data_IF_451461829889
#
_entry.id   IF_451461829889
#
_cell.length_a   1.000
_cell.length_b   1.000
_cell.length_c   1.000
_cell.angle_alpha   90.00
_cell.angle_beta   90.00
_cell.angle_gamma   90.00
#
_symmetry.space_group_name_H-M   'P 1'
#
loop_
_entity.id
_entity.type
_entity.pdbx_description
1 polymer ?
#
# COMPACT_ATOMS: atom_id res chain seq x y z
N UNK A 1 31.70 -36.15 7.36
CA UNK A 1 30.95 -35.89 5.95
C UNK A 1 29.71 -34.87 6.52
N UNK A 2 29.59 -33.60 5.97
CA UNK A 2 28.83 -32.21 6.03
C UNK A 2 28.18 -31.99 4.93
N UNK A 3 27.26 -32.57 3.96
CA UNK A 3 26.33 -32.09 2.79
C UNK A 3 26.31 -30.67 3.24
N UNK A 4 25.97 -29.45 2.12
CA UNK A 4 26.08 -28.08 2.11
C UNK A 4 24.75 -27.97 1.78
N UNK A 5 23.86 -27.66 2.87
CA UNK A 5 22.50 -27.26 2.89
C UNK A 5 22.27 -25.99 1.54
N UNK A 6 21.16 -26.35 0.38
CA UNK A 6 21.44 -25.14 -0.35
C UNK A 6 19.83 -24.09 0.10
N UNK A 7 19.90 -22.92 -0.47
CA UNK A 7 19.02 -21.96 0.47
C UNK A 7 17.86 -22.27 -0.70
N UNK A 8 16.71 -22.43 -0.10
CA UNK A 8 15.67 -22.69 -0.41
C UNK A 8 15.04 -21.84 -1.34
N UNK A 9 14.72 -21.62 -3.13
CA UNK A 9 14.27 -20.38 -3.82
C UNK A 9 13.28 -20.38 -3.62
N UNK A 10 12.49 -19.15 -3.13
CA UNK A 10 11.65 -18.95 -2.65
C UNK A 10 11.17 -18.19 -4.47
N UNK A 11 10.16 -19.17 -4.66
CA UNK A 11 9.39 -18.87 -6.06
C UNK A 11 8.12 -18.24 -5.31
N UNK A 12 8.62 -16.58 -5.93
CA UNK A 12 7.19 -15.76 -5.78
C UNK A 12 6.53 -15.72 -7.06
N UNK A 13 5.17 -16.93 -6.67
CA UNK A 13 3.96 -16.44 -7.67
C UNK A 13 3.53 -15.23 -7.95
N UNK A 14 4.30 -14.79 -8.75
CA UNK A 14 3.77 -13.38 -9.34
C UNK A 14 2.05 -14.28 -9.96
N UNK A 15 1.07 -13.37 -8.90
CA UNK A 15 -0.39 -13.91 -9.95
C UNK A 15 0.00 -12.98 -10.57
N UNK A 16 -0.76 -13.58 -11.95
CA UNK A 16 -1.19 -13.00 -12.93
C UNK A 16 -2.80 -13.02 -13.19
N UNK A 17 -3.34 -11.60 -12.02
CA UNK A 17 -4.76 -11.32 -12.25
C UNK A 17 -5.10 -10.68 -13.30
N UNK A 18 -5.69 -11.59 -14.23
CA UNK A 18 -6.07 -10.92 -15.83
C UNK A 18 -7.33 -9.94 -15.11
N UNK A 19 -6.78 -8.27 -15.30
CA UNK A 19 -8.25 -7.96 -15.05
C UNK A 19 -8.10 -6.58 -16.58
N UNK A 20 -9.07 -6.05 -17.33
CA UNK A 20 -9.32 -5.63 -18.40
C UNK A 20 -8.65 -4.13 -18.23
N UNK A 21 -8.22 -4.00 -17.15
CA UNK A 21 -7.44 -2.36 -16.58
C UNK A 21 -6.25 -2.46 -17.65
N UNK A 22 -5.50 -3.71 -17.13
CA UNK A 22 -4.14 -3.99 -18.23
C UNK A 22 -3.22 -3.78 -19.46
N UNK A 23 -4.53 -3.96 -20.11
CA UNK A 23 -4.40 -4.04 -21.49
C UNK A 23 -4.80 -2.47 -22.27
N UNK A 24 -5.82 -1.67 -21.69
CA UNK A 24 -6.06 0.14 -21.45
C UNK A 24 -5.02 0.53 -21.13
N UNK A 25 -4.12 -0.14 -20.13
CA UNK A 25 -3.20 0.72 -19.66
C UNK A 25 -1.87 0.39 -20.95
N UNK A 26 -1.85 -0.94 -21.65
CA UNK A 26 -0.67 -1.13 -21.68
C UNK A 26 -0.90 -0.74 -23.40
N UNK A 27 -2.15 -0.35 -23.93
CA UNK A 27 -2.46 0.55 -24.92
C UNK A 27 -2.32 2.12 -24.93
N UNK A 28 -2.77 2.44 -23.68
CA UNK A 28 -2.22 4.09 -23.54
C UNK A 28 -0.99 4.29 -23.66
N UNK A 29 0.31 3.62 -22.93
CA UNK A 29 1.26 3.17 -22.97
C UNK A 29 2.02 3.18 -23.85
N UNK A 30 1.52 2.70 -25.26
CA UNK A 30 1.91 2.80 -26.32
C UNK A 30 1.74 3.47 -27.16
N UNK A 31 0.78 3.76 -26.69
CA UNK A 31 0.35 5.52 -27.42
C UNK A 31 1.36 6.57 -27.28
N UNK A 32 1.46 6.93 -25.89
CA UNK A 32 2.38 7.91 -25.52
C UNK A 32 3.79 8.28 -25.81
N UNK A 33 4.21 6.80 -26.00
CA UNK A 33 5.76 5.59 -26.82
C UNK A 33 5.85 6.40 -27.80
N UNK A 34 4.71 6.20 -28.78
CA UNK A 34 4.34 6.22 -30.23
C UNK A 34 4.42 8.04 -30.36
N UNK A 35 4.13 8.61 -29.26
CA UNK A 35 3.91 10.22 -29.65
C UNK A 35 5.03 10.42 -29.61
N UNK A 36 5.72 10.42 -28.57
CA UNK A 36 6.78 10.95 -28.07
C UNK A 36 8.48 10.63 -29.07
N UNK A 37 7.78 9.68 -29.55
CA UNK A 37 9.12 8.29 -30.44
C UNK A 37 9.81 9.56 -31.76
N UNK A 38 10.55 10.49 -31.51
CA UNK A 38 11.32 10.86 -32.42
C UNK A 38 11.74 9.72 -33.96
N UNK A 39 11.17 10.38 -35.00
CA UNK A 39 11.14 9.28 -36.64
C UNK A 39 11.06 7.69 -36.12
N UNK A 40 9.66 7.66 -35.18
CA UNK A 40 9.04 6.47 -35.06
C UNK A 40 9.26 5.21 -34.56
N UNK A 41 11.15 5.33 -33.87
CA UNK A 41 11.19 4.53 -33.41
C UNK A 41 11.11 4.79 -31.44
N UNK A 42 11.01 4.15 -31.03
CA UNK A 42 10.72 4.28 -29.43
C UNK A 42 12.08 3.67 -28.88
N UNK A 43 12.81 4.66 -28.23
CA UNK A 43 14.24 4.24 -27.88
C UNK A 43 14.25 4.14 -26.36
N UNK A 44 15.26 3.59 -25.93
CA UNK A 44 15.39 3.12 -24.61
C UNK A 44 15.01 4.43 -23.39
N UNK A 45 15.32 5.42 -23.52
CA UNK A 45 15.23 6.21 -22.74
C UNK A 45 13.37 6.29 -22.52
N UNK A 46 12.42 6.82 -23.71
CA UNK A 46 11.77 6.64 -23.49
C UNK A 46 10.63 5.69 -22.66
N UNK A 47 10.99 4.56 -23.00
CA UNK A 47 10.79 3.33 -22.41
C UNK A 47 11.22 3.44 -21.10
N UNK A 48 12.26 4.30 -20.32
CA UNK A 48 12.52 4.40 -18.89
C UNK A 48 11.81 5.40 -18.29
N UNK A 49 10.99 6.13 -18.84
CA UNK A 49 10.49 7.09 -18.83
C UNK A 49 8.63 7.06 -18.37
N UNK A 50 8.25 6.24 -19.43
CA UNK A 50 7.31 5.44 -19.33
C UNK A 50 7.25 4.26 -18.14
N UNK A 51 8.21 3.51 -17.93
CA UNK A 51 8.18 2.86 -16.58
C UNK A 51 8.10 3.25 -15.76
N UNK A 52 8.69 4.67 -15.03
CA UNK A 52 9.04 5.40 -14.25
C UNK A 52 7.15 5.99 -14.19
N UNK A 53 6.76 6.64 -14.65
CA UNK A 53 5.04 6.64 -15.10
C UNK A 53 4.52 6.01 -14.23
N UNK A 54 4.25 4.94 -15.41
CA UNK A 54 3.50 3.27 -14.57
C UNK A 54 4.00 3.31 -13.16
N UNK A 55 4.65 3.15 -12.87
CA UNK A 55 5.16 2.89 -11.42
C UNK A 55 4.42 3.93 -10.36
N UNK A 56 4.52 5.20 -11.14
CA UNK A 56 3.60 5.94 -9.87
C UNK A 56 2.69 6.30 -9.92
N UNK A 57 1.68 6.03 -11.58
CA UNK A 57 0.25 5.66 -10.97
C UNK A 57 -0.17 4.56 -10.49
N UNK A 58 0.51 3.40 -10.73
CA UNK A 58 0.03 2.23 -10.23
C UNK A 58 0.09 2.26 -8.15
N UNK A 59 1.33 3.01 -7.76
CA UNK A 59 1.06 3.81 -6.23
C UNK A 59 -0.04 4.36 -5.95
N UNK A 60 -0.70 5.20 -7.04
CA UNK A 60 -1.99 6.10 -6.73
C UNK A 60 -2.85 5.21 -6.54
N UNK A 61 -2.88 4.23 -7.66
CA UNK A 61 -4.55 3.49 -8.21
C UNK A 61 -4.93 2.49 -7.09
N UNK A 62 -4.00 1.69 -6.06
CA UNK A 62 -4.53 1.22 -4.98
C UNK A 62 -3.29 0.43 -4.12
N UNK A 63 -1.94 0.98 -4.35
CA UNK A 63 -0.74 0.13 -3.41
C UNK A 63 -1.19 0.85 -1.72
N UNK A 64 -1.52 -0.26 -0.98
CA UNK A 64 -1.36 -0.03 0.68
C UNK A 64 -0.02 0.77 0.49
N UNK A 65 -0.16 1.87 1.77
CA UNK A 65 1.62 2.11 1.83
C UNK A 65 2.46 1.61 2.09
N UNK A 66 3.61 1.52 1.82
CA UNK A 66 4.98 1.09 2.33
C UNK A 66 4.93 0.38 3.39
N UNK A 67 4.30 1.26 4.23
CA UNK A 67 4.06 0.61 5.90
C UNK A 67 3.63 -0.81 6.13
N UNK A 68 2.73 -1.38 4.81
CA UNK A 68 1.46 -2.19 4.76
C UNK A 68 2.52 -3.33 4.48
N UNK A 69 3.75 -3.00 3.32
CA UNK A 69 4.36 -4.13 2.91
C UNK A 69 5.81 -5.22 3.78
N UNK A 70 5.91 -4.36 4.90
CA UNK A 70 6.47 -4.91 5.95
C UNK A 70 6.19 -5.56 7.15
N UNK A 71 4.58 -5.92 6.54
CA UNK A 71 3.86 -6.62 7.95
C UNK A 71 3.96 -7.93 7.82
N UNK A 72 3.92 -8.50 8.60
CA UNK A 72 3.67 -10.01 8.86
C UNK A 72 2.51 -10.67 7.99
N UNK A 73 2.09 -11.67 7.10
CA UNK A 73 1.16 -12.68 7.11
C UNK A 73 -0.38 -11.68 7.34
N UNK A 74 -0.81 -11.11 6.70
CA UNK A 74 -2.09 -10.29 7.57
C UNK A 74 -3.05 -10.64 6.59
N UNK A 75 -4.18 -11.05 7.34
CA UNK A 75 -5.54 -11.27 6.29
C UNK A 75 -5.84 -9.90 5.93
N UNK A 76 -6.65 -10.27 4.44
CA UNK A 76 -7.45 -9.15 3.64
C UNK A 76 -7.53 -8.08 4.54
N UNK A 77 -8.41 -8.39 5.17
CA UNK A 77 -9.54 -8.12 6.41
C UNK A 77 -8.92 -7.33 7.06
N UNK A 78 -8.11 -7.77 7.83
CA UNK A 78 -7.02 -6.75 8.39
C UNK A 78 -6.05 -5.97 8.05
N UNK A 79 -5.70 -6.17 6.93
CA UNK A 79 -5.22 -4.97 6.04
C UNK A 79 -5.93 -4.00 5.31
N UNK A 80 -7.29 -4.16 5.74
CA UNK A 80 -7.95 -2.87 4.58
C UNK A 80 -8.49 -2.05 6.18
N UNK A 81 -8.54 -2.85 7.40
CA UNK A 81 -8.73 -1.97 8.64
C UNK A 81 -7.60 -1.12 8.65
N UNK A 82 -6.41 -1.58 8.61
CA UNK A 82 -5.39 -1.13 8.43
C UNK A 82 -4.90 -0.08 8.10
N UNK A 83 -5.45 -0.13 6.96
CA UNK A 83 -5.03 0.75 5.62
C UNK A 83 -6.00 2.22 6.03
N UNK A 84 -7.70 1.74 6.36
CA UNK A 84 -8.19 3.22 6.55
C UNK A 84 -7.87 3.46 8.10
N UNK A 85 -7.66 2.85 9.13
CA UNK A 85 -6.88 3.53 10.50
C UNK A 85 -5.55 4.18 9.51
N UNK A 86 -5.10 3.95 9.36
CA UNK A 86 -3.39 4.91 9.06
C UNK A 86 -3.93 6.20 8.06
N UNK A 87 -4.98 5.61 7.28
CA UNK A 87 -5.80 7.27 6.21
C UNK A 87 -6.60 8.44 7.91
N UNK A 88 -7.23 7.90 8.14
CA UNK A 88 -7.61 8.46 9.29
C UNK A 88 -6.57 9.30 10.43
N UNK A 89 -5.29 8.46 10.69
CA UNK A 89 -4.28 9.11 11.73
C UNK A 89 -3.77 9.70 11.00
N UNK A 90 -3.37 10.12 9.63
CA UNK A 90 -2.73 10.86 8.81
C UNK A 90 -3.25 12.20 8.79
N UNK A 91 -5.09 12.23 8.74
CA UNK A 91 -6.03 13.13 8.36
C UNK A 91 -6.03 13.86 9.71
N UNK A 92 -5.66 13.14 10.62
CA UNK A 92 -5.75 13.88 12.09
C UNK A 92 -4.94 14.28 12.72
N UNK A 93 -4.91 15.64 13.70
CA UNK A 93 -3.38 15.95 14.24
C UNK A 93 -3.29 15.52 15.57
N UNK A 94 -4.17 14.59 15.90
CA UNK A 94 -3.73 13.65 17.58
C UNK A 94 -4.16 12.35 17.17
N UNK A 95 -4.25 11.12 18.22
CA UNK A 95 -4.16 9.70 18.32
C UNK A 95 -6.09 10.14 18.91
N UNK A 96 -5.82 10.89 20.08
CA UNK A 96 -7.46 11.46 20.41
C UNK A 96 -8.24 11.91 18.98
N UNK A 97 -7.97 12.97 18.19
CA UNK A 97 -9.15 13.11 17.43
C UNK A 97 -9.52 12.03 16.26
N UNK A 98 -8.23 11.22 15.68
CA UNK A 98 -7.80 9.74 15.60
C UNK A 98 -9.36 8.82 15.99
N UNK A 99 -8.58 8.78 17.21
CA UNK A 99 -9.77 7.61 17.48
C UNK A 99 -11.00 8.05 17.77
N UNK A 100 -11.54 9.24 18.02
CA UNK A 100 -13.01 9.98 18.23
C UNK A 100 -13.68 9.41 16.63
N UNK A 101 -13.20 9.77 15.34
CA UNK A 101 -13.14 9.49 14.06
C UNK A 101 -13.78 8.42 13.89
N UNK A 102 -12.52 6.87 14.42
CA UNK A 102 -12.93 5.72 13.88
C UNK A 102 -13.67 4.80 14.88
N UNK A 103 -13.96 5.72 16.14
CA UNK A 103 -14.76 5.08 17.17
C UNK A 103 -15.94 5.62 17.21
N UNK A 104 -16.24 6.75 16.28
CA UNK A 104 -17.43 7.42 16.30
C UNK A 104 -18.91 6.92 17.41
N UNK A 105 -19.43 5.62 16.45
CA UNK A 105 -20.84 5.25 16.70
C UNK A 105 -20.32 4.50 18.50
N UNK A 106 -19.08 3.38 18.40
CA UNK A 106 -19.22 2.66 19.51
C UNK A 106 -18.52 3.95 20.52
N UNK A 107 -18.30 5.16 20.91
CA UNK A 107 -17.82 5.75 21.91
C UNK A 107 -19.20 6.42 22.33
N UNK A 108 -20.27 6.43 21.51
CA UNK A 108 -21.39 6.58 22.07
C UNK A 108 -22.47 5.80 23.25
N UNK A 109 -21.52 4.38 23.33
CA UNK A 109 -22.11 3.38 24.21
C UNK A 109 -21.39 3.24 25.43
N UNK A 110 -19.93 4.09 25.35
CA UNK A 110 -19.16 4.01 26.45
C UNK A 110 -19.16 4.88 27.42
N UNK A 111 -19.32 4.14 28.96
CA UNK A 111 -19.37 5.64 30.18
C UNK A 111 -18.31 6.71 29.82
N UNK A 112 -17.04 5.67 29.26
CA UNK A 112 -15.58 6.59 29.77
C UNK A 112 -15.18 6.04 28.08
N UNK A 113 -14.84 6.59 27.20
CA UNK A 113 -14.19 6.42 25.87
C UNK A 113 -12.81 6.93 25.61
N UNK A 114 -12.06 5.57 26.13
CA UNK A 114 -10.44 5.83 26.13
C UNK A 114 -9.95 5.42 24.54
N UNK A 115 -10.43 6.11 23.89
CA UNK A 115 -10.34 5.83 22.49
C UNK A 115 -8.72 5.55 21.79
N UNK A 116 -8.11 6.91 22.12
CA UNK A 116 -6.89 6.59 22.08
C UNK A 116 -5.78 5.46 22.51
N UNK A 117 -6.11 5.34 23.85
CA UNK A 117 -5.01 3.77 24.05
C UNK A 117 -5.71 2.80 23.27
N UNK A 118 -6.94 2.62 22.78
CA UNK A 118 -7.49 1.25 21.93
C UNK A 118 -6.87 1.61 20.84
N UNK A 119 -6.96 2.81 20.08
CA UNK A 119 -5.86 2.67 19.09
C UNK A 119 -4.57 2.50 18.91
N UNK A 120 -4.30 3.21 20.11
CA UNK A 120 -2.37 2.74 20.69
C UNK A 120 -2.50 0.91 20.41
N UNK A 121 -3.33 0.56 21.43
CA UNK A 121 -2.84 -1.27 21.35
C UNK A 121 -3.28 -1.76 19.80
N UNK A 122 -4.15 -1.22 19.11
CA UNK A 122 -4.29 -2.02 17.74
C UNK A 122 -3.23 -1.56 16.89
N UNK A 123 -2.42 -0.50 16.84
CA UNK A 123 -1.22 -0.35 15.78
C UNK A 123 -0.19 -0.90 16.25
N UNK A 124 -0.02 -1.28 18.18
CA UNK A 124 1.21 -2.43 18.57
C UNK A 124 1.13 -3.41 18.10
N UNK A 125 -0.09 -4.27 18.32
CA UNK A 125 -0.07 -5.36 17.45
C UNK A 125 0.29 -5.89 15.73
N UNK A 126 0.38 -4.54 14.84
CA UNK A 126 0.82 -4.60 13.73
C UNK A 126 1.90 -3.75 13.98
N UNK A 127 2.88 -3.40 15.45
CA UNK A 127 4.52 -2.91 14.99
C UNK A 127 4.23 -1.71 14.76
N UNK A 128 3.41 -1.10 14.62
CA UNK A 128 2.97 0.37 14.33
C UNK A 128 2.72 1.29 15.21
N UNK A 129 3.61 2.55 15.14
CA UNK A 129 3.30 3.36 16.46
C UNK A 129 2.93 5.12 15.72
N UNK A 130 2.18 5.97 16.90
CA UNK A 130 1.55 6.71 15.36
C UNK A 130 3.28 8.13 15.29
N UNK A 131 3.77 8.01 15.83
CA UNK A 131 5.20 8.31 15.21
C UNK A 131 5.63 8.07 13.85
N UNK A 132 5.19 6.65 13.84
CA UNK A 132 5.74 5.81 12.51
C UNK A 132 4.70 6.22 11.35
N UNK A 133 3.71 6.57 12.02
CA UNK A 133 2.33 6.75 10.30
C UNK A 133 2.29 8.21 10.49
N UNK A 134 2.86 9.31 11.06
CA UNK A 134 3.22 10.72 10.99
C UNK A 134 4.15 10.82 9.89
N UNK A 135 5.19 10.41 10.18
CA UNK A 135 6.47 10.58 9.14
C UNK A 135 6.41 9.92 7.60
#
# INVERSE_FOLDING_TARGET
MNSPVMPKCNKRKFALTKKRGNFRELSASIARMATFAENGRINQQLVEEEITRLKQHWRSEGQPSLLLNNLPEIDLFDLQQLETVIKVCRESSSLSAAGRKLFAVSRQQKKQPNDADRLRKYLARFGLDWENIRH
#
